data_IF_521094830551
#
_entry.id   IF_521094830551
#
_cell.length_a   1.000
_cell.length_b   1.000
_cell.length_c   1.000
_cell.angle_alpha   90.00
_cell.angle_beta   90.00
_cell.angle_gamma   90.00
#
_symmetry.space_group_name_H-M   'P 1'
#
loop_
_entity.id
_entity.type
_entity.pdbx_description
1 polymer ?
#
# COMPACT_ATOMS: atom_id res chain seq x y z
N UNK A 1 -25.03 -41.18 -13.00
CA UNK A 1 -24.03 -40.48 -12.53
C UNK A 1 -24.19 -38.66 -13.08
N UNK A 2 -24.62 -38.25 -12.27
CA UNK A 2 -25.31 -36.63 -12.28
C UNK A 2 -26.30 -36.35 -11.23
N UNK A 3 -25.71 -35.97 -10.25
CA UNK A 3 -26.53 -34.94 -9.32
C UNK A 3 -25.68 -34.61 -8.67
N UNK A 4 -24.53 -34.61 -7.98
CA UNK A 4 -23.60 -34.17 -6.72
C UNK A 4 -22.37 -33.02 -7.57
N UNK A 5 -22.33 -33.02 -8.43
CA UNK A 5 -21.53 -31.85 -8.94
C UNK A 5 -22.40 -30.51 -8.56
N UNK A 6 -23.61 -30.23 -8.88
CA UNK A 6 -24.15 -29.03 -8.93
C UNK A 6 -24.30 -28.18 -7.39
N UNK A 7 -23.88 -28.63 -6.22
CA UNK A 7 -23.53 -28.21 -4.65
C UNK A 7 -22.71 -28.02 -4.48
N UNK A 8 -21.28 -27.98 -4.81
CA UNK A 8 -20.26 -27.60 -5.04
C UNK A 8 -19.70 -26.71 -5.29
N UNK A 9 -20.33 -26.44 -6.31
CA UNK A 9 -19.29 -24.95 -7.14
C UNK A 9 -20.51 -24.18 -6.85
N UNK A 10 -21.96 -23.93 -6.48
CA UNK A 10 -22.88 -22.92 -6.16
C UNK A 10 -21.84 -22.22 -4.63
N UNK A 11 -21.45 -23.25 -3.42
CA UNK A 11 -20.95 -22.31 -2.58
C UNK A 11 -19.49 -21.90 -2.78
N UNK A 12 -18.98 -22.23 -4.09
CA UNK A 12 -17.68 -21.37 -4.18
C UNK A 12 -18.07 -20.34 -5.06
N UNK A 13 -19.11 -20.19 -5.83
CA UNK A 13 -18.95 -18.69 -6.62
C UNK A 13 -19.58 -17.81 -5.46
N UNK A 14 -20.44 -18.26 -4.30
CA UNK A 14 -21.30 -17.19 -3.50
C UNK A 14 -20.02 -17.12 -2.37
N UNK A 15 -18.96 -17.53 -1.96
CA UNK A 15 -18.21 -17.17 -1.16
C UNK A 15 -17.32 -16.46 -1.78
N UNK A 16 -16.94 -16.22 -2.75
CA UNK A 16 -16.32 -15.50 -3.69
C UNK A 16 -16.71 -13.85 -3.91
N UNK A 17 -17.99 -14.13 -4.20
CA UNK A 17 -18.82 -12.95 -4.51
C UNK A 17 -19.74 -11.96 -2.82
N UNK A 18 -19.38 -12.78 -2.01
CA UNK A 18 -19.19 -12.14 -0.62
C UNK A 18 -18.09 -11.52 -0.20
N UNK A 19 -16.83 -12.35 -0.76
CA UNK A 19 -15.35 -11.56 -0.38
C UNK A 19 -14.94 -10.62 -0.96
N UNK A 20 -15.67 -10.49 -2.93
CA UNK A 20 -15.55 -9.28 -3.44
C UNK A 20 -15.94 -8.30 -2.85
N UNK A 21 -17.76 -8.62 -2.74
CA UNK A 21 -18.16 -6.97 -1.81
C UNK A 21 -17.88 -6.84 -0.96
N UNK A 22 -17.18 -7.81 0.22
CA UNK A 22 -16.28 -7.36 1.34
C UNK A 22 -15.25 -6.42 1.19
N UNK A 23 -14.34 -6.83 0.44
CA UNK A 23 -13.45 -5.83 -0.37
C UNK A 23 -13.96 -4.27 -0.72
N UNK A 24 -14.96 -4.55 -1.68
CA UNK A 24 -15.26 -3.32 -2.14
C UNK A 24 -16.26 -2.22 -1.07
N UNK A 25 -16.72 -2.72 -0.10
CA UNK A 25 -17.20 -2.17 1.14
C UNK A 25 -16.19 -1.45 1.44
N UNK A 26 -15.30 -2.20 1.95
CA UNK A 26 -13.91 -1.90 2.42
C UNK A 26 -13.22 -0.35 1.36
N UNK A 27 -13.15 -0.67 0.42
CA UNK A 27 -12.80 0.68 -0.83
C UNK A 27 -14.17 1.84 -0.98
N UNK A 28 -15.28 1.10 -0.87
CA UNK A 28 -16.55 2.05 -0.55
C UNK A 28 -16.28 3.30 0.79
N UNK A 29 -15.51 3.19 1.74
CA UNK A 29 -15.24 3.47 3.17
C UNK A 29 -14.12 4.65 3.64
N UNK A 30 -13.37 4.18 2.10
CA UNK A 30 -12.16 5.28 2.65
C UNK A 30 -12.85 7.06 1.85
N UNK A 31 -13.48 7.53 2.53
CA UNK A 31 -13.52 8.95 2.64
C UNK A 31 -12.13 9.67 2.52
N UNK A 32 -11.66 10.43 1.42
CA UNK A 32 -10.73 11.22 1.22
C UNK A 32 -10.03 12.03 2.62
N UNK A 33 -8.84 11.47 3.23
CA UNK A 33 -8.10 12.22 4.21
C UNK A 33 -8.35 13.85 3.52
N UNK A 34 -8.95 14.74 4.07
CA UNK A 34 -8.73 16.34 3.47
C UNK A 34 -6.86 16.23 4.52
N UNK A 35 -6.10 16.94 3.24
CA UNK A 35 -5.11 17.67 3.32
C UNK A 35 -4.94 18.23 4.57
N UNK A 36 -4.14 17.66 6.34
CA UNK A 36 -4.12 18.63 7.02
C UNK A 36 -3.08 20.07 6.61
N UNK A 37 -3.71 21.23 6.85
CA UNK A 37 -3.23 22.26 6.27
C UNK A 37 -2.14 23.19 7.84
N UNK A 38 -1.08 23.98 7.61
CA UNK A 38 -1.17 24.78 8.65
C UNK A 38 -1.77 25.82 8.94
N UNK A 39 -1.90 25.80 9.88
CA UNK A 39 -2.71 27.38 10.14
C UNK A 39 -1.52 28.51 10.92
N UNK A 40 -1.27 29.81 9.96
CA UNK A 40 -0.84 31.05 10.48
C UNK A 40 -1.61 31.91 11.25
N UNK A 41 -1.14 32.20 12.24
CA UNK A 41 -1.84 33.19 12.91
C UNK A 41 -0.55 34.22 12.81
N UNK A 42 -1.13 35.50 12.25
CA UNK A 42 -0.33 37.02 12.14
C UNK A 42 -0.75 37.32 13.34
N UNK A 43 -0.06 37.24 14.97
CA UNK A 43 0.13 38.24 15.75
C UNK A 43 0.72 39.11 15.69
N UNK A 44 0.52 40.53 15.49
CA UNK A 44 1.22 41.80 15.64
C UNK A 44 1.53 42.15 16.81
N UNK A 45 2.74 41.37 17.50
CA UNK A 45 3.76 41.60 18.24
C UNK A 45 4.94 41.31 18.64
N UNK A 46 5.05 39.73 18.33
CA UNK A 46 5.40 38.46 18.56
C UNK A 46 5.83 37.40 17.86
N UNK A 47 6.42 37.78 16.74
CA UNK A 47 7.03 36.28 15.90
C UNK A 47 5.95 35.57 15.33
N UNK A 48 5.82 34.94 13.61
CA UNK A 48 5.42 34.28 12.96
C UNK A 48 4.96 33.06 14.03
N UNK A 49 4.01 32.53 14.80
CA UNK A 49 3.84 31.27 15.81
C UNK A 49 2.71 30.45 14.47
N UNK A 50 3.79 29.00 14.36
CA UNK A 50 2.76 28.31 12.74
C UNK A 50 2.47 26.92 13.72
N UNK A 51 0.89 27.12 14.16
CA UNK A 51 0.55 25.85 15.07
C UNK A 51 -0.18 24.68 13.48
N UNK A 52 -0.70 23.59 14.12
CA UNK A 52 -0.67 22.82 13.61
C UNK A 52 -2.95 22.61 13.39
N UNK A 53 -3.85 22.74 12.59
CA UNK A 53 -4.52 22.43 12.63
C UNK A 53 -4.97 21.06 12.80
N UNK A 54 -5.90 21.36 14.05
CA UNK A 54 -6.63 20.62 14.76
C UNK A 54 -7.04 19.04 13.87
N UNK A 55 -7.06 17.73 14.45
CA UNK A 55 -7.21 16.23 13.56
C UNK A 55 -8.51 16.15 13.94
N UNK A 56 -9.22 16.17 13.20
CA UNK A 56 -11.21 15.91 13.09
C UNK A 56 -11.69 16.77 12.42
N UNK A 57 -12.87 16.17 12.04
CA UNK A 57 -13.55 16.85 11.23
C UNK A 57 -14.84 17.51 12.34
N UNK A 58 -15.56 18.67 12.15
CA UNK A 58 -16.39 18.96 13.18
C UNK A 58 -18.02 18.29 12.66
N UNK A 59 -19.06 17.97 13.14
CA UNK A 59 -19.66 17.79 12.43
C UNK A 59 -21.09 18.64 12.84
N UNK A 60 -20.45 19.93 13.26
CA UNK A 60 -21.34 21.03 13.60
C UNK A 60 -22.31 20.90 14.82
N UNK A 61 -22.38 20.00 15.50
CA UNK A 61 -22.62 20.00 16.82
C UNK A 61 -22.60 20.68 17.31
N UNK A 62 -24.17 21.80 18.25
CA UNK A 62 -23.94 22.32 19.04
C UNK A 62 -24.05 21.85 20.34
N UNK A 63 -23.99 20.55 20.70
CA UNK A 63 -24.42 19.39 22.08
C UNK A 63 -23.11 20.39 22.92
N UNK A 64 -23.17 20.24 23.95
CA UNK A 64 -22.19 20.59 25.49
C UNK A 64 -21.77 19.16 26.29
N UNK A 65 -21.87 18.29 25.54
CA UNK A 65 -21.93 16.52 26.35
C UNK A 65 -20.71 16.13 26.01
N UNK A 66 -19.72 16.49 25.09
CA UNK A 66 -18.35 16.16 24.43
C UNK A 66 -17.33 15.85 25.59
N UNK A 67 -16.25 15.08 25.85
CA UNK A 67 -15.11 15.00 26.17
C UNK A 67 -13.89 14.51 25.65
N UNK A 68 -12.59 14.97 26.50
CA UNK A 68 -11.70 14.33 25.78
C UNK A 68 -10.73 13.25 27.00
N UNK A 69 -10.68 12.20 26.75
CA UNK A 69 -10.07 11.54 27.69
C UNK A 69 -8.56 10.66 27.49
N UNK A 70 -8.02 10.49 27.77
CA UNK A 70 -6.57 9.21 28.18
C UNK A 70 -7.10 7.92 27.89
N UNK A 71 -6.71 6.92 27.50
CA UNK A 71 -6.53 5.68 28.20
C UNK A 71 -5.00 5.19 28.29
N UNK A 72 -5.16 5.06 29.79
CA UNK A 72 -3.43 4.52 29.91
C UNK A 72 -3.06 3.14 30.77
N UNK A 73 -1.83 2.94 31.24
CA UNK A 73 -1.66 1.60 31.94
C UNK A 73 -1.67 1.89 33.13
N UNK A 74 -2.24 1.35 34.30
CA UNK A 74 -2.13 1.82 35.28
C UNK A 74 -0.98 2.32 36.20
N UNK A 75 -0.35 0.46 36.17
CA UNK A 75 1.02 0.50 36.46
C UNK A 75 2.25 1.14 36.26
N UNK A 76 1.95 1.88 35.27
CA UNK A 76 3.03 2.74 34.67
C UNK A 76 2.32 4.39 34.66
N UNK A 77 1.33 4.55 34.04
CA UNK A 77 0.87 5.82 34.11
C UNK A 77 0.86 6.67 32.79
N UNK A 78 1.60 5.33 31.83
CA UNK A 78 1.55 5.32 30.14
C UNK A 78 0.44 5.93 29.62
N UNK A 79 0.33 7.02 28.73
CA UNK A 79 -0.81 7.34 28.15
C UNK A 79 -0.47 6.69 26.67
N UNK A 80 -1.41 5.74 26.06
CA UNK A 80 -1.11 4.85 24.95
C UNK A 80 -2.03 5.43 24.10
N UNK A 81 -3.72 6.21 24.15
CA UNK A 81 -4.25 6.41 23.40
C UNK A 81 -5.26 8.01 24.07
N UNK A 82 -5.78 8.93 23.19
CA UNK A 82 -5.79 9.93 23.06
C UNK A 82 -7.08 9.74 22.46
N UNK A 83 -8.58 10.18 23.18
CA UNK A 83 -9.97 10.30 22.21
C UNK A 83 -11.03 11.57 22.74
N UNK A 84 -11.53 11.87 22.01
CA UNK A 84 -12.59 12.39 21.96
C UNK A 84 -13.56 11.77 22.25
N UNK A 85 -14.40 11.93 22.66
CA UNK A 85 -16.76 11.20 22.68
C UNK A 85 -17.46 11.31 23.35
N UNK A 86 -18.60 11.44 23.81
CA UNK A 86 -19.84 10.87 24.16
C UNK A 86 -20.54 10.06 25.04
N UNK A 87 -21.22 10.05 26.07
CA UNK A 87 -21.90 8.55 26.72
C UNK A 87 -20.66 8.06 27.18
N UNK A 88 -20.96 6.68 26.73
CA UNK A 88 -20.10 5.69 27.07
C UNK A 88 -19.26 5.55 26.10
N UNK A 89 -18.66 5.94 24.98
CA UNK A 89 -17.86 5.86 24.03
C UNK A 89 -16.59 5.69 24.46
N UNK A 90 -15.62 5.77 25.30
CA UNK A 90 -14.49 5.41 26.12
C UNK A 90 -14.59 4.49 26.47
N UNK A 91 -15.60 3.58 26.96
CA UNK A 91 -15.54 2.21 27.37
C UNK A 91 -15.69 1.16 26.11
N UNK A 92 -16.39 1.70 25.61
CA UNK A 92 -16.58 1.08 23.89
C UNK A 92 -15.03 0.29 22.97
N UNK A 93 -15.82 -0.95 22.35
CA UNK A 93 -14.48 -0.89 21.51
C UNK A 93 -14.47 -0.23 20.25
N UNK A 94 -13.14 0.01 19.94
CA UNK A 94 -12.80 1.19 18.62
C UNK A 94 -12.04 0.22 17.58
N UNK A 95 -13.30 -0.35 16.44
CA UNK A 95 -12.70 -0.94 15.27
C UNK A 95 -11.35 -0.55 14.66
N UNK A 96 -11.12 0.92 14.84
CA UNK A 96 -10.41 1.79 13.94
C UNK A 96 -8.98 2.06 14.86
N UNK A 97 -8.99 1.76 16.07
CA UNK A 97 -7.51 1.67 17.18
C UNK A 97 -7.33 0.74 17.58
N UNK A 98 -7.29 -0.34 16.88
CA UNK A 98 -6.54 -2.04 16.73
C UNK A 98 -5.68 -1.99 18.09
N UNK A 99 -4.63 -0.99 17.88
CA UNK A 99 -3.49 -1.45 18.33
C UNK A 99 -3.72 -1.02 19.98
N UNK A 100 -4.29 0.30 20.26
CA UNK A 100 -4.80 0.36 21.42
C UNK A 100 -5.86 -0.44 22.50
N UNK A 101 -6.74 -1.23 21.41
CA UNK A 101 -7.54 -2.16 21.72
C UNK A 101 -6.57 -3.75 22.52
N UNK A 102 -5.71 -3.61 21.58
CA UNK A 102 -4.77 -4.43 22.12
C UNK A 102 -3.49 -4.41 23.24
N UNK A 103 -3.65 -3.24 23.32
CA UNK A 103 -3.05 -2.67 24.26
C UNK A 103 -3.19 -2.62 25.56
N UNK A 104 -5.26 -2.70 25.40
CA UNK A 104 -6.22 -2.30 26.67
C UNK A 104 -6.30 -4.33 26.99
N UNK A 105 -6.23 -5.34 25.69
CA UNK A 105 -6.47 -7.01 26.31
C UNK A 105 -5.48 -7.56 27.31
N UNK A 106 -4.07 -6.40 27.01
CA UNK A 106 -2.76 -7.21 27.65
C UNK A 106 -2.41 -6.66 28.53
N UNK A 107 -2.76 -5.30 28.84
CA UNK A 107 -2.54 -4.41 30.41
C UNK A 107 -3.31 -4.34 30.92
N UNK A 108 -3.49 -4.27 32.58
CA UNK A 108 -3.89 -3.89 32.99
C UNK A 108 -4.29 -2.12 33.17
N UNK A 109 -5.67 -1.81 32.72
CA UNK A 109 -5.40 -0.17 31.78
C UNK A 109 -6.78 0.31 32.56
N UNK A 110 -7.11 1.79 32.08
CA UNK A 110 -7.84 2.95 33.18
C UNK A 110 -8.35 3.92 32.05
N UNK A 111 -9.00 4.42 31.94
CA UNK A 111 -9.82 6.00 31.92
C UNK A 111 -9.29 6.91 32.26
N UNK A 112 -8.98 7.90 32.32
CA UNK A 112 -9.09 9.17 32.78
C UNK A 112 -9.49 10.54 31.71
N UNK A 113 -10.49 11.26 32.62
CA UNK A 113 -10.93 12.52 31.10
C UNK A 113 -10.42 13.52 31.85
N UNK A 114 -9.55 14.27 30.48
CA UNK A 114 -8.49 15.42 30.73
C UNK A 114 -10.18 16.11 31.05
N UNK A 115 -11.27 16.54 29.78
CA UNK A 115 -12.03 17.63 30.21
C UNK A 115 -13.50 17.07 29.98
N UNK A 116 -14.47 17.73 30.32
CA UNK A 116 -16.14 16.89 30.19
C UNK A 116 -16.71 18.63 30.00
N UNK A 117 -17.86 18.01 28.99
CA UNK A 117 -18.92 19.75 29.16
C UNK A 117 -18.40 20.46 27.96
N UNK A 118 -17.81 19.94 27.11
CA UNK A 118 -17.44 20.48 25.85
C UNK A 118 -18.52 20.58 24.65
N UNK A 119 -18.06 21.43 23.83
CA UNK A 119 -18.26 21.36 22.47
C UNK A 119 -18.05 20.71 21.69
N UNK A 120 -18.32 20.37 20.53
CA UNK A 120 -17.34 18.93 19.42
C UNK A 120 -16.18 19.74 19.02
N UNK A 121 -15.97 21.13 18.47
CA UNK A 121 -14.59 21.78 18.13
C UNK A 121 -13.87 22.21 19.66
N UNK A 122 -14.59 22.51 20.70
CA UNK A 122 -13.51 22.21 21.87
C UNK A 122 -12.85 21.11 22.20
N UNK A 123 -13.94 19.75 21.68
CA UNK A 123 -12.67 18.53 22.76
C UNK A 123 -12.09 18.14 21.12
N UNK A 124 -12.15 18.95 19.78
CA UNK A 124 -11.62 18.15 18.71
C UNK A 124 -9.88 19.19 18.90
N UNK A 125 -10.16 20.41 19.03
CA UNK A 125 -9.27 21.25 19.87
C UNK A 125 -8.05 20.65 20.89
N UNK A 126 -9.07 20.25 22.01
CA UNK A 126 -8.45 19.46 23.31
C UNK A 126 -7.86 18.31 22.89
N UNK A 127 -8.61 17.36 22.29
CA UNK A 127 -8.04 16.53 21.58
C UNK A 127 -6.28 16.34 20.50
N UNK A 128 -6.45 17.45 20.34
CA UNK A 128 -5.32 17.64 19.44
C UNK A 128 -3.83 17.92 19.76
N UNK A 129 -4.32 19.29 21.19
CA UNK A 129 -3.81 19.95 21.63
C UNK A 129 -3.14 18.99 23.00
N UNK A 130 -3.70 17.56 23.66
CA UNK A 130 -3.30 16.35 24.67
C UNK A 130 -2.48 15.94 23.28
N UNK A 131 -2.38 15.13 22.37
CA UNK A 131 -1.55 14.49 21.36
C UNK A 131 -0.20 15.56 21.19
N UNK A 132 -0.22 16.21 20.75
CA UNK A 132 0.94 17.53 20.92
C UNK A 132 1.77 17.84 21.95
N UNK A 133 1.41 18.22 23.20
CA UNK A 133 1.84 17.82 24.31
C UNK A 133 2.37 16.45 24.79
N UNK A 134 1.45 15.52 24.84
CA UNK A 134 2.10 14.23 24.79
C UNK A 134 3.44 14.21 23.77
N UNK A 135 3.25 13.41 22.57
CA UNK A 135 4.22 13.79 21.43
C UNK A 135 5.62 14.30 21.84
N UNK A 136 5.64 16.12 23.01
CA UNK A 136 6.51 17.34 22.36
C UNK A 136 6.93 16.75 23.78
N UNK A 137 6.10 16.91 24.66
CA UNK A 137 7.40 16.97 26.33
C UNK A 137 7.03 15.15 27.46
N UNK A 138 6.22 14.01 27.01
CA UNK A 138 6.96 12.73 27.44
C UNK A 138 7.56 12.16 26.37
N UNK A 139 7.42 10.88 26.96
CA UNK A 139 8.39 9.66 25.89
C UNK A 139 7.07 8.74 25.95
N UNK A 140 5.75 8.70 26.38
CA UNK A 140 4.87 7.89 26.17
C UNK A 140 4.70 7.56 24.36
N UNK A 141 4.20 6.15 24.33
CA UNK A 141 4.11 5.93 22.88
C UNK A 141 2.62 6.01 23.01
N UNK A 142 2.08 7.17 21.79
CA UNK A 142 0.89 7.21 21.43
C UNK A 142 0.18 6.08 19.98
N UNK A 143 -1.29 6.00 20.22
CA UNK A 143 -1.16 4.68 19.15
C UNK A 143 -2.49 5.34 17.93
N UNK A 144 -2.39 6.53 18.40
CA UNK A 144 -3.31 7.40 17.68
C UNK A 144 -2.94 7.29 16.55
N UNK A 145 -3.46 7.16 15.00
CA UNK A 145 -3.15 6.60 13.61
C UNK A 145 -2.65 8.26 12.87
N UNK A 146 -4.10 9.37 13.51
CA UNK A 146 -3.86 10.55 12.57
C UNK A 146 -3.32 11.45 14.42
N UNK A 147 -2.20 12.38 13.94
CA UNK A 147 -1.23 13.29 14.94
C UNK A 147 -1.37 14.54 14.28
N UNK A 148 -1.39 15.22 15.20
CA UNK A 148 -0.85 16.93 14.73
C UNK A 148 0.53 17.11 14.28
N UNK A 149 0.67 18.03 12.85
CA UNK A 149 1.44 17.72 12.02
C UNK A 149 2.90 18.11 12.36
N UNK A 150 2.80 19.16 13.21
CA UNK A 150 4.00 19.81 14.00
C UNK A 150 4.37 19.33 15.43
N UNK A 151 4.43 17.95 15.25
CA UNK A 151 5.24 17.48 16.64
C UNK A 151 5.95 17.27 16.59
N UNK A 152 7.28 16.96 17.56
CA UNK A 152 8.49 16.58 17.84
C UNK A 152 8.49 14.93 17.29
N UNK A 153 7.62 14.38 17.15
CA UNK A 153 7.45 12.57 17.13
C UNK A 153 6.16 12.24 16.49
N UNK A 154 6.74 11.08 15.55
CA UNK A 154 5.52 10.57 14.82
C UNK A 154 4.58 9.59 15.96
N UNK A 155 3.39 9.53 15.24
CA UNK A 155 2.45 8.38 15.75
C UNK A 155 2.74 7.31 16.38
N UNK A 156 4.16 6.78 15.82
CA UNK A 156 4.60 4.80 16.28
C UNK A 156 4.63 4.25 15.46
N UNK A 157 3.81 4.14 14.43
CA UNK A 157 3.45 3.60 12.79
C UNK A 157 4.36 3.77 12.57
N UNK A 158 5.73 4.33 12.66
CA UNK A 158 6.68 4.17 11.76
C UNK A 158 7.90 2.84 12.29
N UNK A 159 9.02 2.82 11.71
CA UNK A 159 10.28 1.82 12.09
C UNK A 159 10.54 1.83 12.77
N UNK A 160 11.07 1.01 13.85
CA UNK A 160 11.48 1.31 15.18
C UNK A 160 12.64 1.92 15.10
N UNK A 161 13.19 2.66 16.22
CA UNK A 161 14.53 3.43 16.03
C UNK A 161 15.56 2.57 16.27
N UNK A 162 15.31 1.25 17.03
CA UNK A 162 16.26 0.29 17.33
C UNK A 162 16.09 -0.89 15.95
N UNK A 163 15.79 -0.61 15.08
CA UNK A 163 15.64 -1.45 14.16
C UNK A 163 16.97 -0.81 13.09
N UNK A 164 18.16 -1.67 12.92
CA UNK A 164 19.35 -1.16 11.95
C UNK A 164 18.64 -0.57 10.91
N UNK A 165 19.80 0.88 10.47
CA UNK A 165 19.62 2.04 9.52
C UNK A 165 19.49 0.53 8.15
N UNK A 166 19.02 1.77 6.88
CA UNK A 166 19.27 0.84 5.87
C UNK A 166 20.27 1.58 4.97
N UNK A 167 20.81 0.85 4.53
CA UNK A 167 22.14 1.19 4.45
C UNK A 167 22.25 0.65 2.71
N UNK A 168 22.86 1.11 2.04
CA UNK A 168 23.13 1.20 0.25
C UNK A 168 23.38 -0.24 0.21
N UNK A 169 23.36 -1.08 -0.57
CA UNK A 169 23.53 -2.73 -1.05
C UNK A 169 23.51 -3.53 0.13
N UNK A 170 22.74 -3.40 0.96
CA UNK A 170 22.54 -3.77 2.32
C UNK A 170 20.94 -4.75 2.47
N UNK A 171 21.02 -5.70 2.69
CA UNK A 171 19.46 -6.50 3.12
C UNK A 171 18.81 -5.75 4.11
N UNK A 172 18.50 -4.86 4.50
CA UNK A 172 17.21 -4.38 5.37
C UNK A 172 17.18 -5.38 6.31
N UNK A 173 16.42 -5.25 7.50
CA UNK A 173 15.54 -5.73 8.61
C UNK A 173 14.19 -5.83 8.46
N UNK A 174 13.24 -6.51 8.72
CA UNK A 174 12.01 -6.79 8.60
C UNK A 174 11.81 -6.40 10.06
N UNK A 175 10.93 -5.09 9.99
CA UNK A 175 11.00 -4.61 11.20
C UNK A 175 9.89 -4.23 12.12
N UNK A 176 9.58 -3.83 13.54
CA UNK A 176 8.32 -3.82 14.34
C UNK A 176 8.59 -2.09 13.78
N UNK A 177 6.83 -1.39 13.90
CA UNK A 177 7.00 -0.52 14.45
C UNK A 177 7.24 0.32 16.17
N UNK A 178 7.68 1.43 16.31
CA UNK A 178 7.83 1.87 17.60
C UNK A 178 6.70 0.96 18.40
N UNK A 179 5.67 1.36 17.99
CA UNK A 179 4.41 0.89 18.87
C UNK A 179 4.56 -0.67 19.05
N UNK A 180 5.02 -1.68 18.18
CA UNK A 180 4.90 -2.98 18.22
C UNK A 180 6.28 -3.28 18.76
N UNK A 181 7.26 -2.67 18.89
CA UNK A 181 8.50 -2.86 19.83
C UNK A 181 8.07 -2.59 21.46
N UNK A 182 7.65 -1.63 21.66
CA UNK A 182 7.65 -0.99 22.97
C UNK A 182 6.26 -1.46 23.45
N UNK A 183 4.82 -2.06 23.01
CA UNK A 183 4.20 -2.69 23.87
C UNK A 183 4.35 -4.16 23.73
N UNK A 184 4.78 -4.01 22.75
CA UNK A 184 4.39 -6.06 22.18
C UNK A 184 5.89 -7.03 22.13
N UNK A 185 6.94 -6.10 22.27
CA UNK A 185 8.21 -6.89 22.86
C UNK A 185 8.89 -7.61 20.71
N UNK A 186 8.19 -6.74 20.22
CA UNK A 186 8.28 -7.25 18.63
C UNK A 186 9.58 -7.51 18.27
N UNK A 187 10.71 -7.73 17.78
CA UNK A 187 12.18 -7.50 17.60
C UNK A 187 12.91 -7.27 15.95
N UNK A 188 13.50 -6.50 15.37
CA UNK A 188 13.89 -6.55 14.29
C UNK A 188 14.09 -7.79 13.74
N UNK A 189 13.91 -8.34 13.08
CA UNK A 189 14.74 -9.67 11.64
C UNK A 189 15.19 -9.28 11.10
N UNK A 190 16.45 -10.04 10.55
CA UNK A 190 17.16 -10.39 9.31
C UNK A 190 16.30 -11.38 8.75
N UNK A 191 16.42 -10.57 7.20
CA UNK A 191 16.24 -11.74 6.21
C UNK A 191 16.96 -13.18 6.49
N UNK A 192 16.07 -14.37 5.97
CA UNK A 192 17.05 -15.66 5.88
C UNK A 192 18.11 -15.83 5.31
N UNK A 193 18.81 -16.48 5.20
CA UNK A 193 20.07 -16.74 4.25
C UNK A 193 19.84 -17.37 3.13
N UNK A 194 20.21 -16.59 2.37
CA UNK A 194 19.91 -17.35 0.91
C UNK A 194 20.71 -18.46 0.58
N UNK A 195 20.05 -19.83 0.46
CA UNK A 195 20.60 -20.98 0.01
C UNK A 195 20.11 -21.46 -1.84
N UNK A 196 20.94 -21.15 -2.81
CA UNK A 196 20.80 -21.78 -4.07
C UNK A 196 19.51 -22.72 -3.92
N UNK A 197 19.55 -23.83 -3.76
CA UNK A 197 18.38 -24.87 -4.00
C UNK A 197 16.91 -24.30 -3.65
N UNK A 198 17.31 -23.49 -2.71
CA UNK A 198 15.30 -22.89 -2.95
C UNK A 198 15.03 -21.87 -3.73
N UNK A 199 16.27 -21.35 -4.53
CA UNK A 199 15.36 -20.06 -5.81
C UNK A 199 14.85 -21.14 -6.56
N UNK A 200 14.70 -22.28 -6.71
CA UNK A 200 13.92 -22.89 -8.00
C UNK A 200 12.67 -22.57 -8.50
N UNK A 201 11.99 -22.32 -7.49
CA UNK A 201 10.75 -21.20 -7.79
C UNK A 201 10.27 -20.13 -7.08
N UNK A 202 10.74 -18.89 -7.10
CA UNK A 202 10.81 -18.32 -6.33
C UNK A 202 9.29 -17.13 -6.43
N UNK A 203 8.88 -16.67 -6.06
CA UNK A 203 8.00 -15.03 -6.10
C UNK A 203 9.03 -13.57 -5.68
N UNK A 204 8.70 -12.82 -6.42
CA UNK A 204 9.21 -11.60 -6.03
C UNK A 204 8.09 -10.86 -5.50
N UNK A 205 8.55 -10.14 -4.50
CA UNK A 205 7.67 -9.10 -3.67
C UNK A 205 7.72 -7.76 -3.77
N UNK A 206 6.61 -7.27 -4.12
CA UNK A 206 6.35 -5.73 -4.75
C UNK A 206 5.96 -5.26 -3.85
N UNK A 207 5.72 -5.56 -2.80
CA UNK A 207 4.57 -5.03 -1.70
C UNK A 207 5.03 -3.65 -1.02
N UNK A 208 6.30 -3.64 -0.81
CA UNK A 208 6.71 -2.71 0.00
C UNK A 208 7.90 -1.94 -0.90
N UNK A 209 7.88 -0.59 -1.42
CA UNK A 209 9.37 -0.46 -2.06
C UNK A 209 9.29 0.83 -1.53
N UNK A 210 9.00 1.80 -0.32
CA UNK A 210 9.39 3.19 -0.01
C UNK A 210 10.76 3.62 0.15
N UNK A 211 11.69 2.84 0.51
CA UNK A 211 12.59 2.64 1.27
C UNK A 211 13.95 2.27 -0.17
N UNK A 212 13.32 1.97 -1.52
CA UNK A 212 14.38 1.48 -2.50
C UNK A 212 15.56 2.30 -2.73
N UNK A 213 15.15 3.52 -2.57
CA UNK A 213 16.09 4.90 -3.11
C UNK A 213 17.53 4.47 -2.05
N UNK A 214 17.83 3.95 -1.02
CA UNK A 214 18.21 4.13 0.16
C UNK A 214 19.42 2.88 0.22
N UNK A 215 18.47 1.73 -0.34
CA UNK A 215 18.84 0.35 -0.60
C UNK A 215 19.76 0.27 -2.09
N UNK A 216 19.17 0.58 -2.90
CA UNK A 216 19.46 0.37 -4.17
C UNK A 216 20.17 2.01 -5.23
N UNK A 217 20.46 2.89 -3.90
CA UNK A 217 20.75 4.01 -5.09
C UNK A 217 19.97 4.75 -6.30
N UNK A 218 18.61 4.49 -6.14
CA UNK A 218 17.89 4.65 -7.19
C UNK A 218 17.74 3.97 -8.54
N UNK A 219 18.63 2.85 -8.26
CA UNK A 219 18.83 1.84 -9.75
C UNK A 219 17.55 0.64 -9.23
N UNK A 220 16.65 0.27 -8.37
CA UNK A 220 16.04 -1.01 -8.65
C UNK A 220 16.07 -1.61 -10.02
N UNK A 221 15.43 -0.78 -10.62
CA UNK A 221 15.32 -1.64 -11.95
C UNK A 221 16.36 -2.61 -12.59
N UNK A 222 17.65 -2.11 -12.25
CA UNK A 222 18.83 -2.58 -12.35
C UNK A 222 19.17 -3.91 -11.94
N UNK A 223 19.21 -3.78 -10.33
CA UNK A 223 19.11 -5.04 -9.76
C UNK A 223 18.41 -6.02 -10.14
N UNK A 224 16.80 -5.32 -10.31
CA UNK A 224 15.85 -6.78 -10.44
C UNK A 224 15.98 -7.18 -11.82
N UNK A 225 16.35 -6.35 -12.69
CA UNK A 225 16.76 -7.18 -14.45
C UNK A 225 17.77 -7.73 -13.93
N UNK A 226 18.81 -7.47 -13.45
CA UNK A 226 20.20 -8.82 -13.27
C UNK A 226 20.02 -9.88 -12.72
N UNK A 227 19.33 -9.58 -11.45
CA UNK A 227 18.66 -10.78 -10.94
C UNK A 227 17.64 -11.56 -11.78
N UNK A 228 16.33 -11.24 -12.05
CA UNK A 228 15.50 -11.55 -13.11
C UNK A 228 16.36 -12.80 -14.20
N UNK A 229 17.20 -12.00 -14.51
CA UNK A 229 18.11 -12.51 -16.18
C UNK A 229 18.77 -14.02 -15.72
N UNK A 230 19.67 -13.70 -14.13
CA UNK A 230 20.53 -14.42 -13.70
C UNK A 230 19.47 -15.67 -12.78
N UNK A 231 18.39 -15.59 -12.68
CA UNK A 231 17.53 -16.73 -12.22
C UNK A 231 16.68 -17.74 -13.61
N UNK A 232 16.32 -16.59 -14.57
CA UNK A 232 15.74 -17.48 -15.88
C UNK A 232 16.89 -18.24 -16.82
N UNK A 233 18.16 -17.15 -16.84
CA UNK A 233 19.33 -18.13 -17.52
C UNK A 233 19.65 -19.31 -17.03
N UNK A 234 19.60 -19.59 -15.70
CA UNK A 234 19.90 -20.93 -14.38
C UNK A 234 18.70 -21.62 -14.39
N UNK A 235 17.86 -21.58 -15.17
CA UNK A 235 16.59 -22.77 -14.89
C UNK A 235 15.77 -22.45 -13.47
N UNK A 236 15.96 -21.01 -12.76
CA UNK A 236 14.60 -20.85 -12.16
C UNK A 236 13.79 -20.52 -12.60
N UNK A 237 12.54 -20.54 -11.97
CA UNK A 237 10.76 -20.24 -12.70
C UNK A 237 10.66 -19.14 -11.70
N UNK A 238 10.45 -17.54 -11.98
CA UNK A 238 9.75 -17.08 -11.11
C UNK A 238 8.52 -17.09 -11.41
N UNK A 239 7.89 -17.20 -10.20
CA UNK A 239 6.06 -17.49 -10.38
C UNK A 239 5.31 -16.12 -9.89
N UNK A 240 4.17 -15.97 -10.25
CA UNK A 240 3.07 -14.84 -10.40
C UNK A 240 2.61 -14.94 -9.10
N UNK A 241 2.58 -15.90 -7.89
CA UNK A 241 1.63 -15.70 -6.80
C UNK A 241 2.62 -16.29 -5.29
N UNK A 242 2.42 -15.46 -4.59
CA UNK A 242 3.18 -15.84 -3.48
C UNK A 242 2.57 -17.30 -2.74
N UNK A 243 1.50 -17.65 -3.42
CA UNK A 243 0.83 -18.79 -2.35
C UNK A 243 0.63 -20.35 -3.58
N UNK A 244 1.79 -20.07 -4.23
CA UNK A 244 1.53 -21.32 -5.41
C UNK A 244 2.05 -22.45 -4.84
N UNK A 245 1.37 -23.66 -4.50
CA UNK A 245 2.01 -24.83 -3.82
C UNK A 245 3.42 -25.28 -4.39
N UNK A 246 4.06 -24.94 -5.20
CA UNK A 246 5.16 -24.94 -6.04
C UNK A 246 6.37 -23.87 -5.23
N UNK A 247 6.42 -22.96 -4.79
CA UNK A 247 7.29 -21.82 -4.96
C UNK A 247 8.05 -22.18 -3.48
N UNK A 248 9.43 -21.86 -3.89
CA UNK A 248 10.47 -22.57 -2.57
C UNK A 248 11.15 -20.97 -1.99
N UNK A 249 10.78 -19.57 -2.54
CA UNK A 249 10.72 -18.89 -2.14
C UNK A 249 10.37 -17.75 -1.95
N UNK A 250 10.62 -16.39 -1.26
CA UNK A 250 9.74 -15.25 -1.70
C UNK A 250 10.82 -14.55 -1.39
N UNK A 251 11.16 -13.43 -2.23
CA UNK A 251 12.37 -12.12 -2.39
C UNK A 251 11.47 -11.08 -2.48
N UNK A 252 12.03 -10.21 -1.36
CA UNK A 252 11.30 -9.09 -1.00
C UNK A 252 12.49 -7.85 -1.91
N UNK A 253 11.97 -6.87 -2.30
CA UNK A 253 12.24 -5.83 -3.09
C UNK A 253 12.70 -4.87 -1.69
N UNK A 254 12.16 -4.30 -0.85
CA UNK A 254 12.45 -3.41 0.47
C UNK A 254 12.23 -4.41 1.53
N UNK A 255 12.36 -3.70 2.48
CA UNK A 255 11.82 -4.38 4.34
C UNK A 255 10.37 -4.11 4.20
N UNK A 256 9.84 -5.01 5.40
CA UNK A 256 8.51 -4.93 5.48
C UNK A 256 7.98 -5.32 7.19
N UNK A 257 7.30 -5.18 7.22
CA UNK A 257 7.13 -4.97 8.97
C UNK A 257 7.34 -6.75 9.18
N UNK A 258 7.45 -6.91 10.38
CA UNK A 258 7.74 -8.47 11.05
C UNK A 258 6.15 -9.14 11.09
N UNK A 259 5.18 -8.35 11.61
CA UNK A 259 3.76 -8.51 11.77
C UNK A 259 3.47 -8.84 10.39
N UNK A 260 3.34 -8.12 9.28
CA UNK A 260 3.40 -8.93 7.56
C UNK A 260 4.04 -10.13 7.54
N UNK A 261 5.36 -10.55 7.78
CA UNK A 261 6.09 -11.28 7.54
C UNK A 261 5.13 -12.88 8.26
N UNK A 262 5.21 -12.43 9.52
CA UNK A 262 4.43 -13.53 10.27
C UNK A 262 2.84 -14.14 10.02
N UNK A 263 2.37 -13.05 9.55
CA UNK A 263 0.91 -13.24 8.82
C UNK A 263 0.84 -13.61 8.00
N UNK A 264 2.19 -13.33 6.79
CA UNK A 264 2.28 -14.35 5.42
C UNK A 264 2.74 -15.74 5.61
N UNK A 265 3.83 -16.13 6.59
CA UNK A 265 4.41 -17.40 7.14
C UNK A 265 2.96 -18.19 7.35
N UNK A 266 2.01 -17.26 8.34
CA UNK A 266 1.21 -18.82 8.73
C UNK A 266 -0.12 -18.66 7.67
N UNK A 267 -0.20 -17.79 6.56
CA UNK A 267 -0.99 -18.01 5.59
C UNK A 267 -0.36 -18.99 4.44
N UNK A 268 1.02 -19.23 4.46
CA UNK A 268 1.70 -20.21 4.06
C UNK A 268 1.49 -21.67 4.73
N UNK A 269 1.95 -21.83 5.58
CA UNK A 269 1.28 -22.92 6.54
C UNK A 269 -0.44 -23.40 5.90
N UNK A 270 -0.83 -22.27 5.75
CA UNK A 270 -2.52 -23.11 5.78
C UNK A 270 -2.85 -23.29 4.38
N UNK A 271 -2.15 -22.56 3.38
CA UNK A 271 -3.04 -22.95 2.04
C UNK A 271 -1.93 -23.48 1.74
N UNK A 272 -0.75 -23.49 2.03
CA UNK A 272 0.26 -24.90 1.11
C UNK A 272 1.55 -25.49 2.28
N UNK A 273 0.57 -26.07 3.49
CA UNK A 273 1.43 -26.39 4.47
C UNK A 273 2.28 -26.69 5.09
N UNK A 274 3.16 -25.35 4.60
CA UNK A 274 4.95 -24.64 5.17
C UNK A 274 5.27 -23.65 5.50
N UNK A 275 6.18 -23.55 6.08
CA UNK A 275 6.73 -22.22 5.69
C UNK A 275 7.73 -21.83 4.55
N UNK A 276 7.65 -20.66 4.05
CA UNK A 276 8.61 -20.37 2.88
C UNK A 276 9.90 -19.94 3.36
N UNK A 277 10.91 -19.73 2.83
CA UNK A 277 12.52 -19.01 3.28
C UNK A 277 12.12 -17.97 2.27
N UNK A 278 12.20 -16.76 3.45
CA UNK A 278 12.30 -14.71 3.15
C UNK A 278 13.41 -14.74 2.41
N UNK A 279 14.19 -14.22 1.27
CA UNK A 279 14.76 -13.66 1.08
C UNK A 279 15.26 -12.01 1.12
N UNK A 280 15.57 -11.41 0.66
CA UNK A 280 16.19 -10.08 0.28
C UNK A 280 16.75 -10.20 -1.14
N UNK A 281 16.32 -9.53 -2.28
CA UNK A 281 17.12 -9.16 -3.70
C UNK A 281 18.40 -8.83 -3.53
N UNK A 282 18.89 -8.12 -2.62
CA UNK A 282 20.13 -7.95 -2.78
C UNK A 282 21.23 -8.86 -2.83
N UNK A 283 20.92 -9.86 -1.35
CA UNK A 283 21.70 -11.12 -1.06
C UNK A 283 21.36 -11.98 -2.18
N UNK A 284 20.13 -12.31 -2.97
CA UNK A 284 20.21 -13.23 -3.56
C UNK A 284 21.09 -12.43 -5.52
N UNK A 285 20.91 -11.90 -5.41
CA UNK A 285 21.78 -10.97 -6.46
C UNK A 285 23.49 -11.26 -6.43
N UNK A 286 23.73 -10.73 -5.08
CA UNK A 286 25.02 -11.23 -4.69
C UNK A 286 25.63 -12.78 -5.17
N UNK A 287 24.40 -13.66 -4.22
CA UNK A 287 25.05 -15.02 -4.40
C UNK A 287 24.47 -15.72 -5.73
N UNK A 288 23.67 -14.94 -6.64
CA UNK A 288 23.62 -15.42 -8.07
C UNK A 288 25.13 -15.29 -8.97
N UNK A 289 25.33 -13.74 -8.30
CA UNK A 289 26.96 -13.16 -9.13
C UNK A 289 27.95 -14.25 -8.67
N UNK A 290 28.21 -14.31 -7.47
CA UNK A 290 29.00 -15.50 -7.43
C UNK A 290 29.01 -16.62 -7.46
N UNK A 291 28.33 -17.17 -8.05
CA UNK A 291 27.61 -18.19 -8.53
C UNK A 291 28.23 -18.50 -10.22
N UNK A 292 27.49 -17.91 -10.88
CA UNK A 292 27.25 -17.57 -12.59
C UNK A 292 28.31 -16.35 -12.91
N UNK A 293 29.26 -15.24 -12.02
CA UNK A 293 29.72 -14.05 -12.68
C UNK A 293 28.50 -12.95 -13.05
N UNK A 294 28.85 -12.08 -13.54
CA UNK A 294 28.12 -10.97 -14.44
C UNK A 294 27.31 -11.02 -15.63
N UNK A 295 26.10 -10.68 -15.63
CA UNK A 295 25.69 -10.80 -17.00
C UNK A 295 25.71 -9.45 -17.47
N UNK A 296 25.99 -9.39 -18.90
CA UNK A 296 25.86 -8.37 -19.82
C UNK A 296 24.70 -8.27 -20.43
N UNK A 297 24.08 -7.30 -19.72
CA UNK A 297 22.55 -7.01 -20.14
C UNK A 297 22.20 -6.49 -21.19
N UNK A 298 22.18 -7.10 -22.46
CA UNK A 298 21.85 -6.07 -23.93
C UNK A 298 20.79 -5.53 -23.87
N UNK A 299 20.99 -4.33 -24.51
CA UNK A 299 19.03 -3.61 -24.03
C UNK A 299 18.67 -4.46 -25.54
N UNK A 300 17.66 -4.52 -24.64
CA UNK A 300 16.19 -5.20 -25.54
C UNK A 300 16.49 -4.44 -26.69
N UNK A 301 16.43 -4.56 -27.76
CA UNK A 301 15.86 -3.42 -29.09
C UNK A 301 14.72 -3.01 -29.14
N UNK A 302 15.10 -1.69 -29.34
CA UNK A 302 13.43 -0.82 -29.37
C UNK A 302 12.36 -1.64 -30.08
N UNK A 303 11.61 -2.20 -29.42
CA UNK A 303 10.61 -3.05 -30.47
C UNK A 303 9.56 -1.82 -30.84
N UNK A 304 9.42 -1.51 -32.11
CA UNK A 304 8.63 -0.88 -32.81
C UNK A 304 6.53 -0.96 -32.21
N UNK A 305 6.44 0.10 -31.09
CA UNK A 305 5.12 0.44 -30.94
C UNK A 305 4.24 0.90 -31.36
N UNK A 306 3.25 0.48 -32.01
CA UNK A 306 2.03 1.45 -32.92
C UNK A 306 0.82 1.52 -32.98
N UNK A 307 0.66 2.16 -31.62
CA UNK A 307 -1.10 1.91 -30.92
C UNK A 307 -1.51 2.52 -32.05
N UNK A 308 -2.99 1.72 -32.51
CA UNK A 308 -4.16 2.55 -33.16
C UNK A 308 -5.07 2.69 -32.34
N UNK A 309 -5.53 4.13 -32.36
CA UNK A 309 -6.62 4.48 -31.36
C UNK A 309 -7.28 5.84 -31.39
N UNK A 310 -8.54 6.09 -31.42
CA UNK A 310 -9.08 7.00 -31.09
C UNK A 310 -9.10 7.68 -29.94
N UNK A 311 -8.70 7.47 -28.78
CA UNK A 311 -8.44 8.11 -27.70
C UNK A 311 -7.45 9.79 -27.64
N UNK A 312 -8.20 11.01 -27.19
CA UNK A 312 -8.26 12.56 -27.30
C UNK A 312 -6.44 12.32 -26.55
N UNK A 313 -5.41 13.48 -27.82
CA UNK A 313 -3.84 13.34 -26.73
C UNK A 313 -3.96 13.64 -25.70
N UNK A 314 -3.21 13.91 -24.62
CA UNK A 314 -2.78 14.30 -23.54
C UNK A 314 -3.15 15.57 -23.14
N UNK A 315 -2.70 16.28 -24.48
CA UNK A 315 -2.85 18.00 -24.10
C UNK A 315 -4.61 18.57 -24.35
N UNK A 316 -5.30 17.27 -24.63
CA UNK A 316 -6.89 17.92 -24.47
C UNK A 316 -7.71 17.16 -23.45
N UNK A 317 -6.82 16.66 -22.88
CA UNK A 317 -7.78 15.98 -21.74
C UNK A 317 -8.34 17.12 -20.83
N UNK A 318 -9.69 16.70 -20.20
CA UNK A 318 -10.17 17.87 -19.69
C UNK A 318 -9.72 17.61 -18.01
N UNK A 319 -9.49 18.48 -17.05
CA UNK A 319 -9.03 18.85 -15.72
C UNK A 319 -8.09 18.01 -15.21
N UNK A 320 -7.30 18.09 -16.00
CA UNK A 320 -5.67 17.61 -16.23
C UNK A 320 -4.85 17.84 -15.11
N UNK A 321 -4.91 19.18 -14.42
CA UNK A 321 -4.06 19.34 -13.38
C UNK A 321 -5.45 18.99 -12.13
N UNK A 322 -6.44 18.86 -11.80
CA UNK A 322 -7.82 19.20 -11.03
C UNK A 322 -8.14 17.96 -11.25
N UNK A 323 -7.37 16.90 -10.05
CA UNK A 323 -8.03 15.50 -9.61
C UNK A 323 -9.11 15.93 -8.99
N UNK A 324 -9.30 16.90 -8.11
CA UNK A 324 -10.99 16.73 -7.51
C UNK A 324 -11.98 16.39 -8.78
N UNK A 325 -12.10 17.48 -9.61
CA UNK A 325 -12.96 17.75 -10.82
C UNK A 325 -12.58 16.06 -11.89
N UNK A 326 -11.36 15.86 -11.69
CA UNK A 326 -11.27 14.65 -12.89
C UNK A 326 -11.83 13.37 -11.71
N UNK A 327 -11.65 13.27 -11.04
CA UNK A 327 -12.58 12.57 -10.19
C UNK A 327 -14.04 12.52 -9.98
N UNK A 328 -14.33 13.51 -9.85
CA UNK A 328 -16.62 14.05 -9.59
C UNK A 328 -16.57 12.99 -11.18
N UNK A 329 -15.96 13.63 -12.26
CA UNK A 329 -16.72 14.11 -13.62
C UNK A 329 -16.06 12.74 -14.08
N UNK A 330 -15.16 12.06 -14.14
CA UNK A 330 -14.50 10.92 -14.81
C UNK A 330 -14.75 9.53 -14.12
N UNK A 331 -14.88 9.44 -12.80
CA UNK A 331 -15.02 8.43 -11.68
C UNK A 331 -16.22 7.36 -12.14
N UNK A 332 -17.00 7.64 -12.36
CA UNK A 332 -18.83 7.01 -12.73
C UNK A 332 -18.61 6.05 -13.77
N UNK A 333 -17.98 7.03 -15.19
CA UNK A 333 -17.29 6.23 -16.27
C UNK A 333 -16.62 4.50 -16.36
N UNK A 334 -15.79 5.07 -15.23
CA UNK A 334 -14.75 3.85 -15.07
C UNK A 334 -15.36 2.73 -14.10
N UNK A 335 -16.46 3.30 -13.34
CA UNK A 335 -17.36 1.94 -12.53
C UNK A 335 -18.05 1.13 -14.01
N UNK A 336 -18.65 2.06 -14.64
CA UNK A 336 -19.28 1.47 -15.88
C UNK A 336 -18.41 0.58 -16.76
N UNK A 337 -17.51 1.22 -17.03
CA UNK A 337 -16.89 0.53 -17.66
C UNK A 337 -15.77 -1.01 -17.42
N UNK A 338 -15.79 -0.84 -16.04
CA UNK A 338 -15.16 -1.56 -15.25
C UNK A 338 -16.34 -3.06 -15.23
N UNK A 339 -17.26 -2.37 -14.88
CA UNK A 339 -18.91 -3.75 -14.72
C UNK A 339 -18.72 -3.98 -16.53
N UNK A 340 -19.16 -3.39 -17.38
CA UNK A 340 -19.07 -3.99 -18.53
C UNK A 340 -17.34 -4.72 -19.34
N UNK A 341 -16.18 -4.58 -18.57
CA UNK A 341 -15.04 -4.97 -18.96
C UNK A 341 -15.54 -6.85 -18.02
N UNK A 342 -15.70 -6.62 -16.85
CA UNK A 342 -16.38 -8.19 -16.05
C UNK A 342 -17.58 -8.75 -16.93
N UNK A 343 -18.16 -8.31 -17.51
CA UNK A 343 -19.93 -8.54 -18.43
C UNK A 343 -18.96 -9.36 -19.31
N UNK A 344 -17.80 -8.79 -20.00
CA UNK A 344 -17.23 -9.26 -21.09
C UNK A 344 -17.35 -8.83 -22.16
N UNK A 345 -18.09 -6.90 -22.46
CA UNK A 345 -18.36 -6.25 -23.70
C UNK A 345 -16.98 -5.55 -23.28
N UNK A 346 -16.18 -5.77 -23.74
CA UNK A 346 -14.91 -5.31 -24.17
C UNK A 346 -14.90 -3.98 -24.62
N UNK A 347 -14.97 -3.75 -25.76
CA UNK A 347 -15.03 -2.70 -26.59
C UNK A 347 -15.77 -1.69 -26.32
N UNK A 348 -17.10 -1.82 -25.60
CA UNK A 348 -17.73 -0.69 -24.54
C UNK A 348 -17.13 -0.18 -23.36
N UNK A 349 -16.40 -1.50 -22.90
CA UNK A 349 -15.47 -0.82 -21.78
C UNK A 349 -14.59 -0.11 -22.37
N UNK A 350 -13.39 -0.04 -23.37
CA UNK A 350 -12.87 0.50 -23.99
C UNK A 350 -13.23 2.06 -23.89
N UNK A 351 -14.63 2.44 -24.58
CA UNK A 351 -15.75 3.53 -24.96
C UNK A 351 -15.26 4.45 -23.66
N UNK A 352 -15.95 3.47 -22.03
CA UNK A 352 -16.34 4.17 -21.38
C UNK A 352 -14.87 4.65 -20.57
N UNK A 353 -13.81 3.46 -20.61
CA UNK A 353 -12.70 4.25 -20.09
C UNK A 353 -11.71 5.23 -20.91
N UNK A 354 -12.23 5.67 -22.15
CA UNK A 354 -11.50 6.65 -23.01
C UNK A 354 -12.53 7.77 -22.08
N UNK A 355 -13.72 7.95 -22.15
CA UNK A 355 -14.59 9.03 -21.11
C UNK A 355 -13.96 9.10 -19.76
N UNK A 356 -13.91 8.23 -19.20
CA UNK A 356 -13.31 8.35 -17.46
C UNK A 356 -11.97 9.30 -17.94
N UNK A 357 -10.89 8.98 -18.71
CA UNK A 357 -9.78 9.54 -19.29
C UNK A 357 -9.92 10.53 -19.47
N UNK A 358 -10.96 11.02 -20.70
CA UNK A 358 -11.11 12.34 -21.23
C UNK A 358 -11.37 13.16 -20.31
N UNK A 359 -12.01 12.84 -19.44
CA UNK A 359 -12.79 13.85 -18.33
C UNK A 359 -12.23 13.96 -17.10
N UNK A 360 -10.38 13.89 -17.09
CA UNK A 360 -9.40 13.64 -16.33
C UNK A 360 -8.97 12.77 -15.63
N UNK A 361 -10.02 11.90 -15.33
CA UNK A 361 -9.55 10.53 -14.06
C UNK A 361 -8.30 10.25 -14.54
N UNK A 362 -7.53 9.93 -13.74
CA UNK A 362 -6.11 8.90 -13.95
C UNK A 362 -6.09 8.46 -12.33
N UNK A 363 -6.70 7.70 -11.89
CA UNK A 363 -6.72 6.51 -10.69
C UNK A 363 -5.95 5.58 -11.58
N UNK A 364 -4.62 4.29 -10.75
CA UNK A 364 -4.44 3.72 -11.03
C UNK A 364 -5.01 2.29 -11.20
N UNK A 365 -6.56 2.16 -11.03
CA UNK A 365 -7.79 1.59 -10.99
C UNK A 365 -8.22 1.49 -12.59
N UNK A 366 -7.97 3.10 -13.16
CA UNK A 366 -8.59 3.29 -14.63
C UNK A 366 -7.52 2.10 -15.71
N UNK A 367 -5.74 2.75 -15.70
CA UNK A 367 -5.11 1.98 -16.38
C UNK A 367 -5.06 0.51 -16.22
N UNK A 368 -5.22 0.17 -15.02
CA UNK A 368 -5.47 -1.54 -14.56
C UNK A 368 -5.99 -2.14 -15.54
N UNK A 369 -7.93 -1.72 -15.70
CA UNK A 369 -9.08 -2.19 -16.22
C UNK A 369 -8.66 -1.89 -17.69
N UNK A 370 -8.03 -0.70 -18.03
CA UNK A 370 -8.05 -0.40 -19.71
C UNK A 370 -7.33 -1.65 -20.05
N UNK A 371 -5.57 -1.86 -19.56
CA UNK A 371 -4.45 -2.96 -19.80
C UNK A 371 -5.43 -3.93 -19.79
N UNK A 372 -6.53 -4.45 -19.01
CA UNK A 372 -6.78 -5.87 -19.01
C UNK A 372 -7.86 -5.61 -20.12
N UNK A 373 -8.43 -4.52 -20.47
CA UNK A 373 -9.16 -5.11 -21.74
C UNK A 373 -8.30 -4.95 -22.90
N UNK A 374 -7.55 -4.21 -23.35
CA UNK A 374 -6.69 -4.43 -24.55
C UNK A 374 -5.90 -6.00 -24.22
N UNK A 375 -5.24 -6.29 -22.84
CA UNK A 375 -5.17 -7.71 -23.08
C UNK A 375 -6.17 -8.83 -23.69
N UNK A 376 -7.38 -8.47 -23.09
CA UNK A 376 -8.06 -9.42 -23.47
C UNK A 376 -8.58 -9.82 -25.12
N UNK A 377 -8.33 -8.38 -25.96
CA UNK A 377 -8.57 -8.12 -27.19
C UNK A 377 -7.34 -8.95 -27.81
N UNK A 378 -6.08 -9.10 -27.14
CA UNK A 378 -5.01 -9.08 -28.01
C UNK A 378 -4.15 -7.89 -28.13
N UNK A 379 -4.71 -6.93 -27.87
CA UNK A 379 -3.92 -5.45 -28.86
C UNK A 379 -2.77 -5.05 -27.71
N UNK A 380 -1.82 -5.56 -27.95
CA UNK A 380 -0.85 -5.08 -27.12
C UNK A 380 -0.04 -3.96 -27.28
N UNK A 381 -0.42 -3.50 -28.58
CA UNK A 381 0.06 -2.14 -28.61
C UNK A 381 -0.59 -1.54 -28.19
N UNK A 382 -2.13 -1.09 -28.08
CA UNK A 382 -2.78 -0.08 -27.30
C UNK A 382 -2.90 -0.66 -25.30
N UNK A 383 -2.21 -1.69 -25.31
CA UNK A 383 -2.23 -2.48 -23.79
C UNK A 383 -0.59 -1.38 -23.67
N UNK A 384 0.17 -1.30 -24.63
CA UNK A 384 1.47 -0.91 -24.30
C UNK A 384 1.33 0.73 -23.95
N UNK A 385 0.80 1.15 -24.84
CA UNK A 385 0.76 2.77 -25.16
C UNK A 385 0.18 3.36 -23.73
N UNK A 386 -0.93 2.33 -23.03
CA UNK A 386 -1.82 2.97 -21.74
C UNK A 386 -0.75 2.91 -20.32
N UNK A 387 -0.14 1.59 -20.67
CA UNK A 387 0.83 1.33 -19.69
C UNK A 387 1.86 2.40 -19.80
N UNK A 388 2.47 3.08 -20.51
CA UNK A 388 3.31 4.04 -20.83
C UNK A 388 3.21 5.32 -20.37
N UNK A 389 1.44 5.83 -20.78
CA UNK A 389 0.65 7.08 -19.97
C UNK A 389 0.55 6.93 -18.85
N UNK A 390 0.36 5.39 -18.10
CA UNK A 390 -0.06 5.60 -16.90
C UNK A 390 1.66 5.14 -15.84
N UNK A 391 2.35 4.89 -16.70
CA UNK A 391 4.30 4.92 -15.66
C UNK A 391 4.22 6.55 -16.27
N UNK A 392 4.34 7.09 -16.95
CA UNK A 392 4.53 9.06 -17.09
C UNK A 392 3.66 9.67 -15.63
N UNK A 393 2.19 9.28 -15.98
CA UNK A 393 1.25 10.03 -14.79
C UNK A 393 1.42 10.05 -13.88
N UNK A 394 1.80 8.59 -13.42
CA UNK A 394 1.90 8.29 -11.88
C UNK A 394 2.90 8.39 -11.39
N UNK A 395 4.24 8.24 -11.81
CA UNK A 395 5.81 8.60 -11.26
C UNK A 395 5.70 10.19 -10.31
N UNK A 396 6.23 9.36 -8.92
CA UNK A 396 5.88 10.02 -8.06
C UNK A 396 7.47 10.30 -7.57
N UNK A 397 8.11 11.94 -7.64
CA UNK A 397 9.43 11.78 -6.55
C UNK A 397 10.49 10.90 -7.31
N UNK A 398 10.25 10.75 -8.80
CA UNK A 398 10.94 10.21 -10.10
C UNK A 398 11.09 8.39 -9.72
N UNK A 399 9.89 8.22 -9.04
CA UNK A 399 9.48 6.69 -8.80
C UNK A 399 8.49 6.11 -9.92
N UNK A 400 8.40 5.79 -10.80
CA UNK A 400 7.86 4.81 -11.49
C UNK A 400 6.75 3.64 -10.67
N UNK A 401 5.38 3.29 -10.87
CA UNK A 401 4.52 2.58 -10.45
C UNK A 401 5.24 1.11 -10.73
N UNK A 402 5.68 0.61 -10.55
CA UNK A 402 6.26 -0.95 -10.86
C UNK A 402 5.67 -1.85 -11.50
N UNK A 403 4.54 -2.11 -10.84
CA UNK A 403 3.58 -2.54 -11.39
C UNK A 403 2.73 -2.88 -12.86
N UNK A 404 2.94 -1.29 -13.37
CA UNK A 404 2.90 -0.92 -14.70
C UNK A 404 3.71 -1.61 -15.51
N UNK A 405 5.01 -1.25 -15.22
CA UNK A 405 6.18 -1.79 -15.85
C UNK A 405 6.53 -2.94 -16.07
N UNK A 406 6.13 -3.74 -15.06
CA UNK A 406 6.17 -5.50 -15.12
C UNK A 406 5.20 -5.77 -16.33
N UNK A 407 3.78 -5.01 -16.19
CA UNK A 407 2.83 -5.48 -16.90
C UNK A 407 3.40 -4.78 -18.72
N UNK A 408 4.08 -3.95 -18.92
CA UNK A 408 4.61 -3.32 -19.86
C UNK A 408 5.50 -4.37 -20.74
N UNK A 409 6.41 -5.04 -19.98
CA UNK A 409 7.37 -6.27 -20.22
C UNK A 409 6.82 -7.07 -20.64
N UNK A 410 5.73 -7.33 -19.74
CA UNK A 410 4.97 -8.67 -20.47
C UNK A 410 3.94 -8.72 -21.81
N UNK A 411 3.71 -7.43 -22.31
CA UNK A 411 3.36 -7.13 -23.21
C UNK A 411 3.84 -7.16 -24.83
N UNK A 412 5.03 -6.11 -24.47
CA UNK A 412 6.37 -6.50 -24.70
C UNK A 412 6.53 -8.09 -25.51
N UNK A 413 7.43 -8.67 -24.23
CA UNK A 413 7.52 -9.85 -24.33
C UNK A 413 6.61 -10.93 -25.40
N UNK A 414 5.07 -10.90 -24.99
CA UNK A 414 4.17 -11.19 -26.26
C UNK A 414 3.81 -10.77 -27.27
N UNK A 415 4.00 -9.61 -27.68
CA UNK A 415 4.76 -9.15 -29.60
C UNK A 415 5.35 -9.71 -30.02
N UNK A 416 6.88 -9.73 -28.92
CA UNK A 416 8.34 -10.47 -29.46
C UNK A 416 7.54 -12.05 -29.78
N UNK A 417 7.12 -12.85 -29.27
CA UNK A 417 6.58 -13.91 -29.25
C UNK A 417 5.26 -14.14 -30.48
N UNK A 418 4.63 -12.97 -30.83
CA UNK A 418 3.90 -13.28 -31.93
C UNK A 418 4.63 -13.03 -33.05
N UNK A 419 5.70 -12.26 -33.19
CA UNK A 419 6.44 -11.77 -34.42
C UNK A 419 7.26 -13.34 -34.82
N UNK A 420 7.97 -13.67 -33.24
CA UNK A 420 8.75 -14.83 -33.97
C UNK A 420 8.09 -16.13 -34.12
N UNK A 421 6.42 -16.19 -33.89
CA UNK A 421 5.40 -17.08 -34.73
C UNK A 421 4.84 -16.56 -35.96
N UNK A 422 5.22 -15.54 -37.00
CA UNK A 422 4.68 -15.43 -38.08
C UNK A 422 6.11 -15.72 -38.78
#
# INVERSE_FOLDING_TARGET
MGLFSRLFFGKKKAKRQDKENQIEEKYKRREPIQPISPSINEDFDLGISISSSPVGVSTDSTAKDFYVYHWYIKDTGEIFYIGKGRGDRYKRHHERAYEAEKIREMYDTDVRFVKKGLTEDEAIELESDEMTRILNETNHQLTNRIIPLLTKRGNGYDRSPNTPKLEFEKAPYLYPSDIEEHYFGIKPRAFDTVEYDNLKRVVIEYGNTHDTKEIYGGNLDKYLSETKALLEANGNKILKTRFAKSVTAWVYLGDDYVTNYESNQKKALERIGRNVPTYHLIDVLKLLKDKFGDIDLKLTEEIEINPIHNRVPLKDIRNLHDWSKGFDEGHSYWEQGDSERKNGNIEKAIELFDKARYNGYDAPALYNSYAMAYRKLKDYDNEIGILDEAIERLTKDNEPPMKFKERRERAIALIQKQQQRK
#
